data_IF_020224619175
#
_entry.id   IF_020224619175
#
_cell.length_a   1.000
_cell.length_b   1.000
_cell.length_c   1.000
_cell.angle_alpha   90.00
_cell.angle_beta   90.00
_cell.angle_gamma   90.00
#
_symmetry.space_group_name_H-M   'P 1'
#
loop_
_entity.id
_entity.type
_entity.pdbx_description
1 polymer ?
#
# COMPACT_ATOMS: atom_id res chain seq x y z
N UNK A 1 -29.34 -24.20 4.24
CA UNK A 1 -28.11 -23.99 3.68
C UNK A 1 -27.85 -23.39 2.52
N UNK A 2 -27.98 -22.09 1.90
CA UNK A 2 -27.86 -21.25 1.08
C UNK A 2 -26.52 -21.37 0.85
N UNK A 3 -26.22 -22.04 -0.27
CA UNK A 3 -24.94 -22.36 -0.93
C UNK A 3 -25.24 -20.47 -2.13
N UNK A 4 -24.60 -19.72 -1.18
CA UNK A 4 -24.35 -18.49 -2.08
C UNK A 4 -23.11 -18.20 -2.58
N UNK A 5 -23.66 -18.42 -3.94
CA UNK A 5 -22.46 -18.04 -5.27
C UNK A 5 -22.45 -16.57 -4.85
N UNK A 6 -20.79 -15.89 -5.07
CA UNK A 6 -20.35 -15.14 -5.00
C UNK A 6 -20.50 -14.00 -6.12
N UNK A 7 -21.41 -12.69 -6.09
CA UNK A 7 -21.36 -11.87 -6.61
C UNK A 7 -19.85 -11.18 -6.85
N UNK A 8 -18.94 -11.69 -7.53
CA UNK A 8 -17.55 -11.12 -8.17
C UNK A 8 -18.11 -9.87 -8.79
N UNK A 9 -18.08 -9.07 -8.50
CA UNK A 9 -18.05 -7.76 -9.64
C UNK A 9 -16.49 -7.74 -10.48
N UNK A 10 -16.82 -8.46 -11.60
CA UNK A 10 -15.37 -8.44 -12.36
C UNK A 10 -15.02 -6.71 -12.06
N UNK A 11 -14.09 -6.61 -12.19
CA UNK A 11 -13.63 -5.26 -11.81
C UNK A 11 -14.09 -4.59 -13.05
N UNK A 12 -14.27 -3.26 -13.25
CA UNK A 12 -15.10 -2.58 -14.51
C UNK A 12 -14.12 -2.75 -15.75
N UNK A 13 -13.01 -2.61 -15.47
CA UNK A 13 -11.91 -3.10 -16.79
C UNK A 13 -10.84 -3.86 -16.25
N UNK A 14 -10.13 -4.55 -17.43
CA UNK A 14 -8.77 -5.56 -16.99
C UNK A 14 -7.59 -4.86 -16.81
N UNK A 15 -7.34 -4.25 -15.57
CA UNK A 15 -6.27 -3.43 -15.17
C UNK A 15 -4.89 -3.97 -16.13
N UNK A 16 -4.59 -5.47 -16.31
CA UNK A 16 -3.65 -5.51 -16.53
C UNK A 16 -3.39 -5.52 -18.04
N UNK A 17 -4.86 -5.89 -18.86
CA UNK A 17 -5.26 -5.75 -20.21
C UNK A 17 -5.22 -4.18 -20.66
N UNK A 18 -5.69 -3.28 -20.18
CA UNK A 18 -5.51 -1.56 -20.18
C UNK A 18 -3.80 -1.22 -20.40
N UNK A 19 -3.57 -2.00 -19.04
CA UNK A 19 -1.65 -1.27 -19.41
C UNK A 19 -1.17 -1.86 -20.54
N UNK A 20 -1.47 -3.24 -20.75
CA UNK A 20 -0.79 -3.84 -21.91
C UNK A 20 -0.97 -3.07 -23.43
N UNK A 21 -2.26 -2.52 -23.61
CA UNK A 21 -2.73 -1.97 -24.46
C UNK A 21 -2.53 -0.59 -24.46
N UNK A 22 -2.36 0.49 -23.69
CA UNK A 22 -1.35 1.62 -23.75
C UNK A 22 -0.05 1.55 -23.77
N UNK A 23 0.71 0.19 -23.43
CA UNK A 23 2.30 0.32 -23.73
C UNK A 23 2.18 0.06 -25.05
N UNK A 24 1.68 -0.15 -26.23
CA UNK A 24 1.59 -0.17 -27.58
C UNK A 24 3.07 -0.62 -28.15
N UNK A 25 3.51 -1.92 -27.48
CA UNK A 25 5.05 -2.31 -27.49
C UNK A 25 4.82 -3.45 -27.00
N UNK A 26 5.81 -4.92 -26.55
CA UNK A 26 6.14 -6.27 -25.85
C UNK A 26 7.21 -5.00 -24.64
N UNK A 27 6.62 -5.69 -24.01
CA UNK A 27 7.29 -5.88 -22.78
C UNK A 27 8.92 -5.71 -22.31
N UNK A 28 9.72 -5.09 -21.92
CA UNK A 28 10.89 -5.18 -21.61
C UNK A 28 10.97 -5.53 -20.09
N UNK A 29 11.44 -6.45 -19.86
CA UNK A 29 11.63 -6.82 -18.33
C UNK A 29 12.37 -6.12 -17.39
N UNK A 30 12.96 -5.01 -18.12
CA UNK A 30 14.09 -4.26 -17.36
C UNK A 30 13.72 -3.33 -16.94
N UNK A 31 12.69 -2.84 -17.27
CA UNK A 31 12.45 -0.96 -17.81
C UNK A 31 10.86 -1.50 -17.32
N UNK A 32 10.02 -2.24 -17.74
CA UNK A 32 8.50 -1.68 -17.19
C UNK A 32 8.46 -2.42 -16.14
N UNK A 33 7.12 -1.92 -15.48
CA UNK A 33 6.45 -2.65 -14.44
C UNK A 33 5.36 -3.60 -14.72
N UNK A 34 5.65 -4.95 -14.24
CA UNK A 34 5.02 -5.83 -14.86
C UNK A 34 3.98 -5.79 -12.73
N UNK A 35 2.42 -5.24 -13.58
CA UNK A 35 1.96 -5.88 -12.49
C UNK A 35 1.36 -7.23 -12.48
N UNK A 36 1.48 -7.63 -11.01
CA UNK A 36 1.34 -9.38 -10.65
C UNK A 36 -0.61 -9.51 -10.69
N UNK A 37 -0.98 -11.29 -11.50
CA UNK A 37 -1.82 -11.75 -10.68
C UNK A 37 -2.52 -11.19 -9.58
N UNK A 38 -3.29 -10.41 -9.15
CA UNK A 38 -4.25 -10.17 -7.97
C UNK A 38 -5.66 -11.06 -8.06
N UNK A 39 -6.21 -10.94 -6.60
CA UNK A 39 -7.20 -11.24 -6.29
C UNK A 39 -8.51 -9.94 -6.25
N UNK A 40 -9.48 -10.52 -7.03
CA UNK A 40 -10.80 -9.39 -5.99
C UNK A 40 -11.48 -9.87 -5.08
N UNK A 41 -11.23 -9.79 -4.19
CA UNK A 41 -12.07 -9.93 -2.66
C UNK A 41 -12.45 -8.90 -1.98
N UNK A 42 -13.46 -8.16 -1.74
CA UNK A 42 -13.66 -6.88 -1.10
C UNK A 42 -13.99 -6.92 0.37
N UNK A 43 -14.46 -8.67 0.62
CA UNK A 43 -14.76 -8.39 2.14
C UNK A 43 -13.31 -9.23 2.76
N UNK A 44 -12.42 -9.63 2.57
CA UNK A 44 -11.30 -9.70 3.45
C UNK A 44 -10.38 -8.12 3.29
N UNK A 45 -10.87 -7.49 2.41
CA UNK A 45 -10.35 -6.02 2.35
C UNK A 45 -11.28 -5.57 3.54
N UNK A 46 -12.38 -5.42 3.55
CA UNK A 46 -13.36 -5.27 4.69
C UNK A 46 -13.16 -5.58 5.82
N UNK A 47 -12.88 -6.84 5.96
CA UNK A 47 -12.64 -7.27 7.13
C UNK A 47 -11.49 -7.04 7.82
N UNK A 48 -10.58 -6.41 7.45
CA UNK A 48 -8.91 -5.30 7.89
C UNK A 48 -9.28 -4.49 7.88
N UNK A 49 -10.24 -3.76 6.92
CA UNK A 49 -10.36 -2.62 7.28
C UNK A 49 -11.53 -2.01 8.78
N UNK A 50 -12.19 -2.86 9.28
CA UNK A 50 -12.74 -3.36 10.37
C UNK A 50 -12.43 -3.72 11.25
N UNK A 51 -11.06 -4.56 11.10
CA UNK A 51 -10.73 -5.00 12.09
C UNK A 51 -10.91 -6.45 12.36
N UNK A 52 -11.86 -7.14 12.31
CA UNK A 52 -12.50 -8.51 12.18
C UNK A 52 -11.52 -9.34 12.08
N UNK A 53 -10.81 -9.39 12.73
CA UNK A 53 -9.89 -10.55 12.76
C UNK A 53 -10.32 -11.80 12.82
N UNK A 54 -10.81 -12.70 13.55
CA UNK A 54 -12.00 -13.82 13.15
C UNK A 54 -11.90 -14.73 11.79
N UNK A 55 -12.57 -13.46 10.82
CA UNK A 55 -12.56 -13.34 9.79
C UNK A 55 -11.36 -14.02 8.58
N UNK A 56 -10.32 -12.94 9.09
CA UNK A 56 -9.40 -12.97 8.56
C UNK A 56 -8.22 -14.06 8.91
N UNK A 57 -7.87 -14.72 10.04
CA UNK A 57 -8.04 -15.95 10.36
C UNK A 57 -8.41 -17.21 9.96
N UNK A 58 -9.58 -17.30 9.49
CA UNK A 58 -10.51 -18.57 9.16
C UNK A 58 -10.07 -17.98 7.62
N UNK A 59 -10.12 -16.89 6.95
CA UNK A 59 -9.23 -16.98 5.76
C UNK A 59 -7.99 -17.81 5.27
N UNK A 60 -7.43 -17.22 6.10
CA UNK A 60 -5.89 -17.69 5.86
C UNK A 60 -5.69 -19.37 6.20
N UNK A 61 -6.59 -19.73 6.71
CA UNK A 61 -6.34 -21.30 7.93
C UNK A 61 -7.24 -21.96 6.51
N UNK A 62 -8.14 -21.56 5.73
CA UNK A 62 -8.63 -22.07 4.37
C UNK A 62 -7.32 -21.99 3.52
N UNK A 63 -7.29 -20.91 2.82
CA UNK A 63 -6.05 -20.74 1.52
C UNK A 63 -4.89 -20.15 2.54
N UNK A 64 -3.57 -20.58 3.33
CA UNK A 64 -2.50 -19.82 3.50
C UNK A 64 -1.76 -19.05 2.89
N UNK A 65 -1.62 -19.74 1.42
CA UNK A 65 -1.12 -19.41 0.17
C UNK A 65 -1.45 -17.47 0.01
N UNK A 66 -2.61 -16.98 0.27
CA UNK A 66 -2.90 -15.64 0.55
C UNK A 66 -2.31 -15.34 0.98
N UNK A 67 -1.16 -15.51 2.22
CA UNK A 67 -0.32 -14.43 2.58
C UNK A 67 0.39 -13.90 1.52
N UNK A 68 0.90 -14.23 0.67
CA UNK A 68 1.66 -13.79 -0.47
C UNK A 68 1.04 -13.24 -1.64
N UNK A 69 -0.54 -13.49 -1.62
CA UNK A 69 -1.22 -13.10 -2.84
C UNK A 69 -1.39 -11.44 -2.90
N UNK A 70 -1.76 -10.86 -4.03
CA UNK A 70 -1.88 -9.78 -4.35
C UNK A 70 -3.06 -9.21 -4.54
N UNK A 71 -4.13 -8.41 -3.58
CA UNK A 71 -5.17 -8.01 -3.95
C UNK A 71 -5.95 -6.36 -4.29
N UNK A 72 -6.80 -6.46 -5.05
CA UNK A 72 -7.00 -5.23 -6.00
C UNK A 72 -8.38 -4.46 -5.04
N UNK A 73 -7.71 -3.31 -5.06
CA UNK A 73 -8.55 -2.02 -4.39
C UNK A 73 -8.77 -1.04 -5.51
N UNK A 74 -9.87 -0.74 -5.80
CA UNK A 74 -10.45 0.02 -6.88
C UNK A 74 -10.91 1.46 -5.97
N UNK A 75 -10.82 2.87 -6.50
CA UNK A 75 -11.52 4.07 -6.07
C UNK A 75 -11.75 4.99 -7.20
N UNK A 76 -13.09 5.60 -7.14
CA UNK A 76 -12.89 6.45 -8.30
C UNK A 76 -13.01 7.65 -8.06
N UNK A 77 -12.36 8.60 -8.72
CA UNK A 77 -12.64 9.63 -8.28
C UNK A 77 -13.28 10.95 -8.86
N UNK A 78 -13.33 10.50 -10.11
CA UNK A 78 -13.96 10.97 -10.68
C UNK A 78 -14.74 10.42 -12.50
N UNK A 79 -16.01 10.50 -12.46
CA UNK A 79 -16.42 9.72 -13.72
C UNK A 79 -16.60 10.98 -14.91
N UNK A 80 -15.91 11.90 -14.93
CA UNK A 80 -15.87 12.94 -16.02
C UNK A 80 -14.92 14.09 -15.70
N UNK A 81 -13.69 14.20 -15.90
CA UNK A 81 -13.33 12.78 -16.83
C UNK A 81 -13.05 11.88 -15.88
N UNK A 82 -12.85 10.28 -16.42
CA UNK A 82 -12.91 9.42 -15.61
C UNK A 82 -11.37 9.47 -15.07
N UNK A 83 -11.19 9.73 -13.93
CA UNK A 83 -10.11 9.49 -12.61
C UNK A 83 -10.17 7.80 -11.76
N UNK A 84 -9.37 6.92 -11.37
CA UNK A 84 -9.48 6.44 -10.84
C UNK A 84 -8.24 5.65 -10.39
N UNK A 85 -7.95 5.64 -8.58
CA UNK A 85 -6.73 4.83 -8.21
C UNK A 85 -7.10 3.51 -7.41
N UNK A 86 -6.40 2.84 -8.33
CA UNK A 86 -5.96 1.42 -7.75
C UNK A 86 -5.00 1.35 -7.06
N UNK A 87 -4.85 0.30 -6.15
CA UNK A 87 -4.15 -0.04 -5.04
C UNK A 87 -4.19 -2.25 -5.04
N UNK A 88 -2.97 -2.15 -5.46
CA UNK A 88 -2.50 -3.74 -5.62
C UNK A 88 -1.54 -4.21 -4.69
N UNK A 89 -2.01 -4.96 -3.59
CA UNK A 89 -0.99 -4.86 -2.14
C UNK A 89 -1.15 -6.05 -1.91
N UNK A 90 -0.53 -6.83 -0.83
CA UNK A 90 -0.43 -8.01 -0.20
C UNK A 90 -1.80 -7.84 1.24
N UNK A 91 -2.24 -8.41 1.70
CA UNK A 91 -2.93 -8.14 2.71
C UNK A 91 -2.49 -7.47 4.01
N UNK A 92 -1.37 -7.55 4.47
CA UNK A 92 -0.71 -6.58 5.06
C UNK A 92 -0.50 -5.02 4.67
N UNK A 93 -0.40 -4.88 3.37
CA UNK A 93 -0.14 -3.58 3.01
C UNK A 93 -1.45 -2.81 3.15
N UNK A 94 -2.67 -3.73 3.10
CA UNK A 94 -4.04 -3.10 3.15
C UNK A 94 -3.83 -2.75 4.59
N UNK A 95 -3.74 -3.66 5.80
CA UNK A 95 -3.66 -3.46 7.25
C UNK A 95 -3.12 -2.73 7.72
N UNK A 96 -2.01 -1.89 7.06
CA UNK A 96 -1.15 -0.49 7.27
C UNK A 96 -1.97 0.66 6.57
N UNK A 97 -2.56 0.36 5.50
CA UNK A 97 -3.46 1.33 4.92
C UNK A 97 -4.52 1.55 6.17
N UNK A 98 -5.36 0.96 6.55
CA UNK A 98 -6.40 0.65 7.46
C UNK A 98 -6.04 0.70 8.72
N UNK A 99 -4.54 0.65 9.47
CA UNK A 99 -4.31 0.92 10.31
C UNK A 99 -4.73 0.18 11.21
N UNK A 100 -4.85 -1.62 10.67
CA UNK A 100 -5.56 -2.88 11.63
C UNK A 100 -4.17 -3.55 12.09
N UNK A 101 -3.97 -2.86 13.03
CA UNK A 101 -3.05 -3.44 14.18
C UNK A 101 -3.34 -5.28 14.63
N UNK A 102 -4.24 -5.49 15.10
CA UNK A 102 -4.09 -6.96 15.42
C UNK A 102 -3.92 -7.58 14.01
N UNK A 103 -4.71 -7.01 12.98
CA UNK A 103 -4.22 -8.00 11.14
C UNK A 103 -3.27 -7.89 10.89
N UNK A 104 -1.95 -6.60 11.29
CA UNK A 104 -1.20 -6.74 11.18
C UNK A 104 -0.25 -7.84 11.47
N UNK A 105 -0.24 -7.91 12.74
CA UNK A 105 0.54 -8.31 13.97
C UNK A 105 0.11 -10.37 13.46
N UNK A 106 -1.09 -10.71 13.20
CA UNK A 106 -1.64 -11.89 12.53
C UNK A 106 -0.31 -12.23 11.18
N UNK A 107 -0.51 -11.07 10.21
CA UNK A 107 -0.26 -11.42 8.90
C UNK A 107 1.02 -11.51 9.36
N UNK A 108 2.27 -10.52 10.29
CA UNK A 108 3.32 -11.16 10.08
C UNK A 108 4.13 -11.96 10.58
N UNK A 109 3.46 -12.45 11.84
CA UNK A 109 3.02 -14.30 12.46
C UNK A 109 3.17 -15.24 11.14
N UNK A 110 2.22 -15.26 10.15
CA UNK A 110 2.47 -15.87 9.02
C UNK A 110 3.27 -15.56 7.88
N UNK A 111 4.17 -14.69 8.23
CA UNK A 111 5.28 -14.55 7.24
C UNK A 111 4.96 -13.36 6.02
N UNK A 112 3.84 -13.02 6.78
CA UNK A 112 4.14 -11.53 5.15
C UNK A 112 5.29 -10.55 5.42
N UNK A 113 5.61 -9.97 3.84
CA UNK A 113 6.91 -9.43 4.16
C UNK A 113 6.25 -7.62 3.71
N UNK A 114 6.72 -7.15 4.63
CA UNK A 114 6.38 -5.54 4.66
C UNK A 114 7.29 -4.79 3.04
N UNK A 115 8.40 -5.95 2.67
CA UNK A 115 9.12 -5.16 1.58
C UNK A 115 9.00 -5.97 0.63
N UNK A 116 7.57 -6.95 0.28
CA UNK A 116 7.37 -7.22 -0.74
C UNK A 116 6.30 -6.00 -1.65
N UNK A 117 6.02 -6.01 -3.02
CA UNK A 117 5.99 -4.90 -3.86
C UNK A 117 4.33 -4.70 -3.73
N UNK A 118 3.78 -3.78 -3.98
CA UNK A 118 2.27 -2.88 -4.07
C UNK A 118 3.01 -1.86 -5.23
N UNK A 119 1.55 -2.01 -5.63
CA UNK A 119 1.82 -0.99 -7.21
C UNK A 119 0.09 -0.35 -6.81
N UNK A 120 0.57 1.42 -7.18
CA UNK A 120 -0.14 2.06 -7.10
C UNK A 120 -0.32 2.11 -8.67
N UNK A 121 -1.60 3.00 -8.87
CA UNK A 121 -2.24 2.98 -10.21
C UNK A 121 -2.81 3.44 -10.26
N UNK A 122 -2.61 5.25 -11.09
CA UNK A 122 -3.31 6.37 -11.69
C UNK A 122 -3.78 6.04 -12.86
N UNK A 123 -5.41 6.27 -13.23
CA UNK A 123 -5.74 5.95 -14.01
C UNK A 123 -6.52 7.41 -14.70
N UNK A 124 -6.52 7.69 -15.43
CA UNK A 124 -7.35 9.35 -16.28
C UNK A 124 -7.77 9.11 -17.23
N UNK A 125 -8.78 9.41 -17.91
CA UNK A 125 -9.04 9.22 -19.05
C UNK A 125 -10.15 10.24 -19.41
N UNK A 126 -10.25 10.89 -20.80
CA UNK A 126 -10.95 11.70 -21.13
C UNK A 126 -11.28 11.99 -22.39
N UNK A 127 -12.50 11.18 -23.00
CA UNK A 127 -12.78 10.22 -24.29
C UNK A 127 -11.59 9.32 -24.73
N UNK A 128 -12.18 8.11 -25.69
CA UNK A 128 -11.83 7.06 -26.15
C UNK A 128 -10.29 7.24 -26.35
N UNK A 129 -9.09 8.75 -26.72
CA UNK A 129 -8.31 8.42 -27.55
C UNK A 129 -6.99 9.28 -26.25
N UNK A 130 -7.74 10.20 -25.45
CA UNK A 130 -6.67 10.19 -24.18
C UNK A 130 -6.61 9.88 -23.17
N UNK A 131 -5.83 8.90 -22.97
CA UNK A 131 -5.49 8.15 -21.55
C UNK A 131 -4.28 8.37 -20.98
N UNK A 132 -4.19 7.93 -19.77
CA UNK A 132 -2.67 8.45 -18.99
C UNK A 132 -2.94 7.46 -18.21
N UNK A 133 -1.66 6.48 -17.80
CA UNK A 133 -1.65 5.75 -16.66
C UNK A 133 -0.65 5.86 -16.29
N UNK A 134 -0.31 6.28 -14.84
CA UNK A 134 0.79 6.25 -14.13
C UNK A 134 0.40 5.36 -13.17
N UNK A 135 1.96 4.69 -13.23
CA UNK A 135 2.54 3.21 -12.50
C UNK A 135 3.01 3.68 -11.68
N UNK A 136 3.11 3.13 -9.97
CA UNK A 136 4.15 3.09 -9.31
C UNK A 136 4.67 1.92 -8.37
N UNK A 137 5.47 1.39 -8.16
CA UNK A 137 5.70 0.01 -7.91
C UNK A 137 6.55 0.26 -5.99
N UNK A 138 6.65 -0.15 -5.42
CA UNK A 138 6.70 0.15 -4.36
C UNK A 138 6.64 -0.96 -2.81
N UNK A 139 7.40 -0.75 -1.67
CA UNK A 139 7.19 -1.80 -0.82
C UNK A 139 6.08 -1.80 -0.07
N UNK A 140 5.58 -2.72 0.21
CA UNK A 140 4.22 -2.29 1.24
C UNK A 140 3.82 -1.38 2.46
N UNK A 141 5.26 -1.49 3.34
CA UNK A 141 5.52 -0.47 3.81
C UNK A 141 5.57 1.15 3.60
N UNK A 142 5.53 0.59 2.48
CA UNK A 142 5.15 2.61 2.04
C UNK A 142 3.81 2.91 2.53
N UNK A 143 2.45 2.52 2.63
CA UNK A 143 1.46 2.15 2.61
C UNK A 143 1.08 2.72 4.18
N UNK A 144 2.20 2.83 5.07
CA UNK A 144 2.11 3.27 6.73
C UNK A 144 2.02 4.80 6.53
N UNK A 145 2.96 5.90 5.22
CA UNK A 145 2.78 6.75 4.78
C UNK A 145 1.62 7.74 5.07
N UNK A 146 0.22 7.05 4.55
CA UNK A 146 -1.07 7.24 4.80
C UNK A 146 -1.67 7.50 6.05
N UNK A 147 -0.93 6.73 7.10
CA UNK A 147 -1.66 5.94 8.39
C UNK A 147 -0.54 7.34 9.25
N UNK A 148 0.69 7.89 8.99
CA UNK A 148 1.11 8.68 10.24
C UNK A 148 0.24 10.40 10.26
N UNK A 149 0.04 9.93 10.95
CA UNK A 149 -1.25 11.04 11.34
C UNK A 149 -1.02 11.25 13.25
N UNK A 150 -1.18 13.00 13.76
CA UNK A 150 -0.95 12.99 14.96
C UNK A 150 -1.93 12.43 15.78
N UNK A 151 -3.30 12.44 14.82
CA UNK A 151 -4.68 11.85 15.46
C UNK A 151 -4.82 9.97 15.68
N UNK A 152 -3.75 9.68 14.88
CA UNK A 152 -3.03 8.26 14.96
C UNK A 152 -1.60 7.67 15.81
N UNK A 153 -1.40 8.84 16.54
CA UNK A 153 0.00 8.18 16.86
C UNK A 153 0.19 7.04 17.65
N UNK A 154 -0.69 6.73 18.70
CA UNK A 154 -1.29 5.98 19.88
C UNK A 154 -1.12 4.39 18.65
N UNK A 155 -1.72 4.40 17.30
CA UNK A 155 -2.05 3.21 16.50
C UNK A 155 -0.63 3.05 15.62
N UNK A 156 -0.02 4.27 15.04
CA UNK A 156 0.91 3.97 14.76
C UNK A 156 2.44 3.43 15.28
N UNK A 157 2.45 3.92 16.29
CA UNK A 157 3.51 3.56 17.57
C UNK A 157 3.47 1.55 17.58
N UNK A 158 1.96 1.14 17.73
CA UNK A 158 1.81 -0.19 17.94
C UNK A 158 1.68 -0.76 16.71
N UNK A 159 1.19 -0.39 15.64
CA UNK A 159 1.73 -0.92 14.29
C UNK A 159 3.55 -1.02 13.91
N UNK A 160 4.17 -0.23 14.29
CA UNK A 160 5.14 0.11 14.20
C UNK A 160 6.50 -0.93 15.30
N UNK A 161 5.52 -1.27 15.90
CA UNK A 161 6.00 -2.50 17.44
C UNK A 161 6.10 -3.46 16.71
N UNK A 162 4.89 -3.68 15.88
CA UNK A 162 4.79 -4.78 15.65
C UNK A 162 6.11 -5.30 14.50
N UNK A 163 5.80 -4.24 13.66
CA UNK A 163 7.05 -4.52 12.47
C UNK A 163 8.58 -4.70 13.08
N UNK A 164 8.69 -3.66 14.39
CA UNK A 164 10.15 -4.33 14.64
C UNK A 164 9.73 -5.45 15.46
N UNK A 165 9.05 -5.83 16.15
CA UNK A 165 9.32 -7.48 16.35
C UNK A 165 9.32 -8.42 15.43
N UNK A 166 8.32 -8.61 13.98
CA UNK A 166 8.81 -9.38 13.20
C UNK A 166 10.53 -8.60 12.42
N UNK A 167 11.28 -7.91 12.77
CA UNK A 167 12.70 -7.96 12.34
C UNK A 167 12.74 -7.12 11.08
N UNK A 168 11.47 -6.20 10.40
CA UNK A 168 11.46 -5.97 9.04
C UNK A 168 12.67 -4.60 9.46
N UNK A 169 13.72 -4.61 8.68
CA UNK A 169 14.48 -3.27 8.82
C UNK A 169 15.00 -2.38 8.04
N UNK A 170 14.48 -1.67 8.50
CA UNK A 170 13.74 -0.16 7.77
C UNK A 170 15.18 1.06 7.48
N UNK A 171 16.34 0.17 7.41
CA UNK A 171 17.40 0.75 7.43
C UNK A 171 18.30 0.07 6.08
N UNK A 172 17.36 -0.58 5.08
CA UNK A 172 18.03 -0.92 3.98
C UNK A 172 17.62 0.14 2.86
N UNK A 173 18.87 -0.19 1.79
CA UNK A 173 18.45 0.94 1.03
C UNK A 173 17.13 0.56 -0.19
N UNK A 174 16.00 1.54 -0.45
CA UNK A 174 14.91 1.12 -1.22
C UNK A 174 15.03 1.66 -2.72
N UNK A 175 14.25 0.79 -3.50
CA UNK A 175 14.39 1.26 -4.66
C UNK A 175 12.55 1.10 -5.70
N UNK A 176 12.58 2.59 -5.71
CA UNK A 176 11.07 2.56 -6.45
C UNK A 176 11.10 2.75 -7.81
N UNK A 177 10.45 2.20 -8.48
CA UNK A 177 9.76 2.03 -9.72
C UNK A 177 8.22 2.79 -10.31
N UNK A 178 8.99 3.90 -11.16
CA UNK A 178 7.56 4.55 -11.99
C UNK A 178 7.81 4.52 -13.04
N UNK A 179 6.32 4.03 -13.80
CA UNK A 179 6.14 4.48 -15.27
C UNK A 179 5.13 4.87 -15.54
N UNK A 180 4.90 6.18 -16.52
CA UNK A 180 4.04 6.72 -17.36
C UNK A 180 3.82 6.47 -18.31
N UNK A 181 2.39 5.67 -19.09
CA UNK A 181 2.17 5.85 -20.20
C UNK A 181 0.98 6.67 -20.83
N UNK A 182 0.89 7.59 -22.07
CA UNK A 182 -0.02 8.02 -22.81
C UNK A 182 -0.02 8.28 -24.01
N UNK A 183 -0.36 7.19 -24.50
CA UNK A 183 -0.43 6.97 -25.65
C UNK A 183 -0.79 8.33 -26.86
N UNK A 184 -0.38 8.80 -27.83
CA UNK A 184 0.61 7.34 -28.89
C UNK A 184 2.46 7.53 -28.17
N UNK A 185 2.67 8.17 -27.08
CA UNK A 185 3.67 8.40 -26.54
C UNK A 185 4.14 7.12 -25.75
N UNK A 186 5.86 6.83 -26.60
CA UNK A 186 6.14 5.66 -25.76
C UNK A 186 6.26 5.88 -24.09
N UNK A 187 5.83 4.73 -23.25
CA UNK A 187 6.06 4.64 -21.70
C UNK A 187 7.45 5.43 -21.06
N UNK A 188 7.38 6.27 -20.34
CA UNK A 188 8.63 6.76 -19.70
C UNK A 188 8.77 5.85 -18.02
N UNK A 189 9.67 4.94 -18.14
CA UNK A 189 10.17 4.50 -17.02
C UNK A 189 11.06 5.11 -15.61
N UNK A 190 11.02 5.38 -14.90
CA UNK A 190 11.94 6.48 -13.74
C UNK A 190 12.48 5.00 -12.51
N UNK A 191 13.53 5.43 -12.19
CA UNK A 191 13.70 4.61 -11.14
C UNK A 191 14.40 5.42 -10.23
N UNK A 192 13.82 5.89 -8.72
CA UNK A 192 13.97 6.56 -7.27
C UNK A 192 14.86 5.24 -6.37
N UNK A 193 15.92 6.31 -5.77
CA UNK A 193 16.38 5.21 -4.87
C UNK A 193 16.54 5.93 -3.63
N UNK A 194 15.88 5.45 -2.45
CA UNK A 194 16.61 5.99 -1.41
C UNK A 194 17.94 4.96 -0.56
N UNK A 195 18.18 5.97 0.63
CA UNK A 195 19.00 5.45 1.83
C UNK A 195 18.57 4.79 2.65
N UNK A 196 17.23 4.97 2.97
CA UNK A 196 16.68 3.67 3.77
C UNK A 196 15.12 4.10 3.60
N UNK A 197 14.13 3.01 4.42
CA UNK A 197 12.77 3.31 4.37
C UNK A 197 12.12 4.58 5.04
N UNK A 198 13.07 5.36 6.34
CA UNK A 198 12.48 6.44 7.31
C UNK A 198 12.60 7.74 5.47
N UNK A 199 13.47 7.56 4.65
CA UNK A 199 13.78 8.93 3.98
C UNK A 199 12.46 8.36 2.97
N UNK A 200 12.28 7.19 2.13
CA UNK A 200 10.98 6.91 1.44
C UNK A 200 9.82 7.27 1.86
N UNK A 201 9.63 7.05 3.42
CA UNK A 201 8.62 8.04 3.96
C UNK A 201 8.04 9.26 4.01
N UNK A 202 9.34 9.77 4.71
CA UNK A 202 9.91 11.48 4.52
C UNK A 202 8.95 11.87 3.30
N UNK A 203 9.74 11.33 2.19
CA UNK A 203 9.20 12.04 0.90
C UNK A 203 7.63 11.78 0.52
N UNK A 204 6.94 10.38 0.29
CA UNK A 204 5.81 10.34 0.35
C UNK A 204 4.79 10.70 1.32
N UNK A 205 4.98 10.94 2.75
CA UNK A 205 4.49 12.25 3.66
C UNK A 205 4.44 13.75 3.14
N UNK A 206 5.93 13.90 2.12
CA UNK A 206 5.89 15.41 1.81
C UNK A 206 4.90 15.34 0.34
N UNK A 207 4.87 14.34 -0.56
CA UNK A 207 3.81 14.00 -1.92
C UNK A 207 2.50 14.01 -1.47
N UNK A 208 2.12 13.83 -0.67
CA UNK A 208 0.56 13.78 0.24
C UNK A 208 0.40 15.37 0.08
N UNK A 209 1.37 16.00 1.17
CA UNK A 209 1.04 17.43 1.32
C UNK A 209 -0.18 17.70 2.56
N UNK A 210 -0.28 19.03 2.21
CA UNK A 210 -1.71 19.29 3.29
C UNK A 210 -1.33 19.86 4.41
N UNK A 211 -2.18 20.75 5.22
CA UNK A 211 -2.21 21.41 6.60
C UNK A 211 -1.19 20.96 7.59
N UNK A 212 -1.44 19.67 7.44
CA UNK A 212 -0.68 18.59 8.17
C UNK A 212 0.71 17.97 8.36
N UNK A 213 1.13 18.84 6.97
CA UNK A 213 2.03 18.18 6.61
C UNK A 213 3.51 18.39 7.69
N UNK A 214 3.54 19.37 8.56
CA UNK A 214 4.72 19.51 9.48
C UNK A 214 4.41 18.51 10.50
N UNK A 215 3.11 18.37 10.93
CA UNK A 215 3.05 17.89 12.46
C UNK A 215 3.40 16.19 11.69
N UNK A 216 2.74 15.46 10.73
CA UNK A 216 2.69 14.28 10.32
C UNK A 216 4.56 14.28 10.36
N UNK A 217 5.33 15.50 9.65
CA UNK A 217 6.45 15.03 9.68
C UNK A 217 7.57 15.17 10.96
N UNK A 218 7.17 15.84 11.88
CA UNK A 218 7.76 16.26 13.30
C UNK A 218 6.98 14.31 13.45
N UNK A 219 5.73 13.50 13.59
CA UNK A 219 5.48 12.46 13.84
C UNK A 219 6.78 11.40 13.54
N UNK A 220 6.84 11.39 12.15
CA UNK A 220 7.86 10.45 11.17
C UNK A 220 9.24 10.89 12.23
N UNK A 221 9.89 11.54 12.60
CA UNK A 221 11.04 11.65 13.09
C UNK A 221 10.99 11.23 14.54
N UNK A 222 9.78 11.58 15.24
CA UNK A 222 9.85 10.55 16.95
C UNK A 222 9.85 9.38 16.45
N UNK A 223 8.99 8.93 15.30
CA UNK A 223 8.45 7.04 15.22
C UNK A 223 10.32 6.82 15.25
N UNK A 224 10.25 7.44 13.96
CA UNK A 224 11.88 6.76 13.24
C UNK A 224 13.25 6.90 15.24
N UNK A 225 12.98 7.41 15.88
CA UNK A 225 14.13 7.23 16.49
C UNK A 225 13.66 6.37 17.81
N UNK A 226 12.03 6.26 17.88
CA UNK A 226 11.77 5.03 18.88
C UNK A 226 11.96 3.83 18.26
N UNK A 227 11.75 3.74 17.20
CA UNK A 227 12.12 2.32 16.24
C UNK A 227 13.85 1.84 16.21
N UNK A 228 14.11 2.68 15.95
CA UNK A 228 15.76 2.67 16.17
C UNK A 228 16.43 2.49 17.35
N UNK A 229 15.95 2.79 18.70
CA UNK A 229 15.69 3.03 19.70
C UNK A 229 14.99 1.71 20.83
N UNK A 230 14.59 0.71 19.94
CA UNK A 230 13.62 -0.37 20.10
C UNK A 230 13.06 0.26 21.84
N UNK A 231 12.74 1.34 21.71
CA UNK A 231 11.76 2.00 23.60
C UNK A 231 10.29 2.32 23.03
N UNK A 232 9.25 1.72 22.22
CA UNK A 232 7.97 2.05 22.68
C UNK A 232 7.29 2.76 24.03
N UNK A 233 7.98 1.46 24.77
CA UNK A 233 7.14 1.86 25.74
C UNK A 233 6.91 3.09 26.64
N UNK A 234 8.34 4.41 25.73
CA UNK A 234 8.37 5.51 26.24
C UNK A 234 7.91 6.71 25.99
N UNK A 235 6.87 6.27 24.87
CA UNK A 235 5.46 7.18 24.40
C UNK A 235 4.30 6.78 24.67
N UNK A 236 3.89 5.64 25.91
CA UNK A 236 2.35 5.55 26.14
C UNK A 236 2.24 6.59 26.97
N UNK A 237 3.23 7.28 28.10
CA UNK A 237 2.79 7.97 28.25
C UNK A 237 2.52 9.83 27.93
N UNK A 238 1.31 10.03 29.13
CA UNK A 238 0.69 11.91 28.54
C UNK A 238 2.17 12.53 28.98
N UNK A 239 2.23 13.28 28.23
CA UNK A 239 3.15 14.54 28.96
C UNK A 239 2.72 15.15 30.12
N UNK A 240 3.71 14.47 31.57
CA UNK A 240 3.07 14.97 32.04
C UNK A 240 3.59 16.79 32.15
N UNK A 241 2.54 17.34 32.12
CA UNK A 241 2.91 19.20 31.90
C UNK A 241 3.59 19.49 33.16
N UNK A 242 5.62 19.82 33.26
CA UNK A 242 5.99 20.41 33.83
C UNK A 242 5.29 22.07 34.23
#
# INVERSE_FOLDING_TARGET
MVKYIPHTTIPITNVCQEIQNARSREINEEVDIQVPPYVVDKRILRSIEYGNLEYLERYLQQCPRNIERYFFLETVLSTSPLVRSILISNLLGFSLLYRSQRCLRTLLDHGSDPFQATYFIEYTSQGEQQRKILLYEAPAFLLLAGSIQPRHRVVCIAMLAELRVSDAEFHIPITLRRQQMEPPQEPMSATIRFADAWECLDMEIEKKGGDDLAQNKVLLRELKAVYRANKFDRLDQPEVEK
#
